data_IF_663392271266
#
_entry.id   IF_663392271266
#
_cell.length_a   1.000
_cell.length_b   1.000
_cell.length_c   1.000
_cell.angle_alpha   90.00
_cell.angle_beta   90.00
_cell.angle_gamma   90.00
#
_symmetry.space_group_name_H-M   'P 1'
#
loop_
_entity.id
_entity.type
_entity.pdbx_description
1 polymer ?
#
# COMPACT_ATOMS: atom_id res chain seq x y z
N UNK A 1 -14.28 -13.38 -62.15
CA UNK A 1 -14.07 -13.98 -61.15
C UNK A 1 -12.52 -14.47 -60.13
N UNK A 2 -11.88 -14.05 -60.67
CA UNK A 2 -10.63 -13.54 -60.25
C UNK A 2 -10.57 -12.23 -58.89
N UNK A 3 -11.13 -11.29 -58.85
CA UNK A 3 -11.05 -10.03 -57.69
C UNK A 3 -11.44 -10.73 -56.63
N UNK A 4 -12.05 -11.80 -55.93
CA UNK A 4 -11.69 -12.41 -54.87
C UNK A 4 -10.62 -12.85 -54.12
N UNK A 5 -9.67 -13.53 -55.08
CA UNK A 5 -8.35 -14.13 -54.66
C UNK A 5 -7.72 -12.88 -54.48
N UNK A 6 -7.58 -11.71 -54.82
CA UNK A 6 -6.82 -10.41 -55.14
C UNK A 6 -7.43 -9.93 -53.90
N UNK A 7 -8.40 -9.39 -52.97
CA UNK A 7 -8.81 -9.17 -52.23
C UNK A 7 -8.42 -9.92 -51.02
N UNK A 8 -8.35 -11.25 -50.83
CA UNK A 8 -7.43 -12.17 -49.76
C UNK A 8 -6.09 -12.02 -49.67
N UNK A 9 -5.51 -11.80 -50.88
CA UNK A 9 -3.88 -12.03 -50.94
C UNK A 9 -3.85 -10.38 -50.32
N UNK A 10 -4.17 -9.40 -50.68
CA UNK A 10 -4.10 -7.96 -49.89
C UNK A 10 -4.37 -7.92 -48.73
N UNK A 11 -5.26 -8.91 -48.23
CA UNK A 11 -5.51 -8.43 -46.95
C UNK A 11 -4.82 -9.77 -45.21
N UNK A 12 -4.11 -10.54 -46.14
CA UNK A 12 -3.09 -11.28 -45.60
C UNK A 12 -1.47 -11.21 -45.42
N UNK A 13 -1.49 -10.31 -46.56
CA UNK A 13 -0.12 -8.90 -46.67
C UNK A 13 -0.20 -7.92 -45.27
N UNK A 14 -1.09 -7.40 -45.32
CA UNK A 14 -1.21 -6.50 -44.42
C UNK A 14 -1.22 -6.80 -42.94
N UNK A 15 -2.13 -8.04 -42.55
CA UNK A 15 -1.92 -8.41 -41.15
C UNK A 15 -0.46 -9.31 -40.77
N UNK A 16 0.04 -9.52 -41.87
CA UNK A 16 1.30 -9.64 -41.85
C UNK A 16 2.73 -8.77 -41.00
N UNK A 17 2.55 -7.65 -41.44
CA UNK A 17 3.44 -6.64 -41.89
C UNK A 17 2.81 -5.50 -40.61
N UNK A 18 1.58 -5.44 -40.13
CA UNK A 18 1.21 -4.74 -38.90
C UNK A 18 1.12 -5.25 -37.77
N UNK A 19 2.23 -4.94 -36.78
CA UNK A 19 2.57 -5.29 -35.87
C UNK A 19 1.24 -4.93 -34.92
N UNK A 20 0.62 -5.48 -33.93
CA UNK A 20 -0.62 -5.24 -33.24
C UNK A 20 -0.14 -3.92 -32.89
N UNK A 21 -0.70 -2.78 -33.01
CA UNK A 21 -0.20 -1.42 -31.90
C UNK A 21 -1.34 -1.90 -30.76
N UNK A 22 -1.19 -2.80 -29.76
CA UNK A 22 -2.82 -2.50 -28.96
C UNK A 22 -2.32 -1.26 -28.30
N UNK A 23 -3.50 -0.61 -28.21
CA UNK A 23 -3.45 0.77 -27.32
C UNK A 23 -3.10 0.28 -25.96
N UNK A 24 -1.71 0.70 -25.71
CA UNK A 24 -0.84 0.60 -24.64
C UNK A 24 -1.40 1.81 -23.67
N UNK A 25 -2.83 1.30 -22.93
CA UNK A 25 -3.35 2.48 -22.05
C UNK A 25 -1.85 3.01 -20.79
N UNK A 26 -1.34 4.66 -21.48
CA UNK A 26 -0.77 5.02 -20.32
C UNK A 26 -1.56 5.54 -19.30
N UNK A 27 -1.51 4.36 -18.07
CA UNK A 27 -2.19 4.72 -16.52
C UNK A 27 -0.73 5.54 -16.16
N UNK A 28 -1.36 7.05 -15.90
CA UNK A 28 -1.11 8.02 -15.07
C UNK A 28 -1.00 7.41 -13.77
N UNK A 29 0.12 7.38 -13.00
CA UNK A 29 -0.49 6.96 -11.74
C UNK A 29 -1.05 8.24 -10.76
N UNK A 30 -2.44 8.20 -10.16
CA UNK A 30 -3.52 9.07 -9.44
C UNK A 30 -2.28 9.78 -8.22
N UNK A 31 -2.14 10.66 -8.74
CA UNK A 31 -1.49 11.37 -7.75
C UNK A 31 -2.23 11.49 -6.20
N UNK A 32 -2.06 10.32 -5.65
CA UNK A 32 -2.46 10.65 -4.10
C UNK A 32 -1.88 11.95 -3.73
N UNK A 33 -2.88 12.68 -3.44
CA UNK A 33 -2.59 13.61 -2.13
C UNK A 33 -2.49 13.16 -1.25
N UNK A 34 -0.91 13.16 -0.84
CA UNK A 34 -0.36 13.40 0.19
C UNK A 34 -1.18 13.60 1.41
N UNK A 35 -2.17 13.34 2.01
CA UNK A 35 -2.47 13.37 3.06
C UNK A 35 -1.01 13.61 4.20
N UNK A 36 -1.36 14.58 4.74
CA UNK A 36 0.16 15.24 5.52
C UNK A 36 0.11 14.53 6.47
N UNK A 37 1.65 13.51 6.14
CA UNK A 37 1.76 12.49 7.24
C UNK A 37 2.22 13.45 8.32
N UNK A 38 1.78 13.03 9.54
CA UNK A 38 2.43 13.70 10.79
C UNK A 38 4.03 13.35 10.40
N UNK A 39 4.75 14.16 10.67
CA UNK A 39 6.49 13.58 11.36
C UNK A 39 6.42 12.33 11.82
N UNK A 40 6.57 10.65 11.06
CA UNK A 40 6.66 9.78 12.22
C UNK A 40 8.10 9.95 12.07
N UNK A 41 8.64 9.49 13.52
CA UNK A 41 9.87 9.23 13.79
C UNK A 41 9.78 7.56 14.64
N UNK A 42 10.60 6.77 14.06
CA UNK A 42 11.04 5.76 14.31
C UNK A 42 11.41 5.42 15.61
N UNK A 43 11.01 4.78 16.36
CA UNK A 43 11.29 4.36 17.43
C UNK A 43 11.67 2.76 17.43
N UNK A 44 12.38 2.48 17.81
CA UNK A 44 13.60 1.43 18.08
C UNK A 44 13.93 1.03 19.63
N UNK A 45 12.85 -0.11 20.21
CA UNK A 45 13.19 -0.59 21.44
C UNK A 45 13.35 -1.68 21.55
N UNK A 46 14.16 -2.37 22.51
CA UNK A 46 14.06 -3.72 22.79
C UNK A 46 13.24 -3.90 23.93
N UNK A 47 12.11 -5.15 23.73
CA UNK A 47 11.44 -4.98 24.46
C UNK A 47 11.19 -7.02 24.98
N UNK A 48 10.87 -7.92 25.97
CA UNK A 48 11.07 -9.00 26.03
C UNK A 48 9.84 -9.67 24.90
N UNK A 49 10.83 -10.84 24.38
CA UNK A 49 9.65 -11.20 23.64
C UNK A 49 8.32 -12.31 24.09
N UNK A 50 7.83 -12.31 25.69
CA UNK A 50 6.80 -12.49 26.00
C UNK A 50 5.63 -11.23 25.61
N UNK A 51 6.40 -10.07 25.56
CA UNK A 51 5.02 -8.91 26.01
C UNK A 51 4.81 -8.50 24.47
N UNK A 52 6.35 -8.79 23.39
CA UNK A 52 5.80 -8.77 21.83
C UNK A 52 4.80 -9.33 21.67
N UNK A 53 4.72 -11.07 22.02
CA UNK A 53 3.68 -11.92 21.54
C UNK A 53 2.16 -11.09 22.35
N UNK A 54 2.16 -10.47 23.35
CA UNK A 54 1.17 -10.29 23.61
C UNK A 54 0.44 -8.98 23.08
N UNK A 55 1.43 -8.68 22.50
CA UNK A 55 0.88 -6.81 21.96
C UNK A 55 0.49 -7.58 20.19
N UNK A 56 0.95 -8.66 20.24
CA UNK A 56 0.68 -9.10 18.40
C UNK A 56 -1.04 -9.96 18.70
N UNK A 57 -1.21 -10.72 19.52
CA UNK A 57 -2.45 -11.46 20.06
C UNK A 57 -3.69 -10.43 19.73
N UNK A 58 -3.40 -9.28 20.94
CA UNK A 58 -3.98 -7.86 21.04
C UNK A 58 -4.67 -7.65 19.72
N UNK A 59 -3.64 -7.30 19.07
CA UNK A 59 -3.73 -6.61 17.59
C UNK A 59 -4.15 -7.47 16.79
N UNK A 60 -4.64 -8.49 16.96
CA UNK A 60 -5.25 -9.89 15.89
C UNK A 60 -6.50 -9.74 16.61
N UNK A 61 -6.54 -9.53 17.52
CA UNK A 61 -7.75 -10.23 18.43
C UNK A 61 -9.60 -8.65 17.77
N UNK A 62 -8.37 -7.35 18.27
CA UNK A 62 -9.07 -5.92 17.63
C UNK A 62 -9.08 -5.34 16.46
N UNK A 63 -8.09 -6.25 15.74
CA UNK A 63 -8.10 -5.25 14.24
C UNK A 63 -7.30 -4.19 14.54
N UNK A 64 -6.42 -4.32 15.35
CA UNK A 64 -5.59 -2.87 15.46
C UNK A 64 -4.10 -3.24 15.50
N UNK A 65 -3.71 -2.29 14.65
CA UNK A 65 -1.98 -2.07 14.51
C UNK A 65 -1.23 -1.77 15.58
N UNK A 66 -0.18 -2.77 15.30
CA UNK A 66 1.62 -2.60 16.75
C UNK A 66 1.62 -1.03 16.26
N UNK A 67 1.62 -0.38 15.45
CA UNK A 67 2.10 1.25 15.55
C UNK A 67 0.22 1.93 16.37
N UNK A 68 -0.21 1.31 16.27
CA UNK A 68 -1.66 2.32 17.25
C UNK A 68 -1.57 1.75 18.54
N UNK A 69 -1.36 0.19 19.22
CA UNK A 69 -1.19 0.15 20.29
C UNK A 69 -0.12 0.54 20.93
N UNK A 70 0.96 0.56 20.46
CA UNK A 70 2.15 1.50 20.66
C UNK A 70 1.89 2.56 21.34
N UNK A 71 1.78 3.48 20.24
CA UNK A 71 0.76 5.06 20.46
C UNK A 71 0.55 5.19 22.01
N UNK A 72 -0.92 4.20 21.90
CA UNK A 72 -1.74 4.25 22.98
C UNK A 72 -0.99 4.13 24.23
N UNK A 73 -0.57 2.79 24.59
CA UNK A 73 0.57 3.08 25.39
C UNK A 73 1.29 4.00 25.77
N UNK A 74 2.04 4.08 24.99
CA UNK A 74 3.08 5.65 24.99
C UNK A 74 1.83 7.15 25.65
N UNK A 75 1.34 7.17 24.61
CA UNK A 75 -0.23 8.61 25.64
C UNK A 75 -0.13 7.89 26.55
N UNK A 76 -0.60 7.10 27.42
CA UNK A 76 -1.28 6.97 28.52
C UNK A 76 -0.55 6.59 29.56
N UNK A 77 0.88 6.04 29.09
CA UNK A 77 1.95 6.44 30.56
C UNK A 77 2.45 7.63 30.38
N UNK A 78 2.59 8.27 29.29
CA UNK A 78 2.80 9.87 29.24
C UNK A 78 1.98 10.79 30.45
N UNK A 79 0.80 10.74 29.81
CA UNK A 79 -0.51 11.11 30.55
C UNK A 79 -0.80 10.93 32.24
N UNK A 80 -0.58 9.48 32.61
CA UNK A 80 -0.43 8.71 33.25
C UNK A 80 0.42 9.54 34.83
N UNK A 81 1.81 9.81 34.52
CA UNK A 81 3.01 10.29 35.03
C UNK A 81 2.84 12.03 34.68
N UNK A 82 2.05 12.44 33.89
CA UNK A 82 2.15 13.91 34.07
C UNK A 82 0.68 14.41 34.86
N UNK A 83 0.36 13.94 34.97
CA UNK A 83 -1.37 14.05 35.80
C UNK A 83 -0.93 13.75 37.05
N UNK A 84 0.09 12.88 37.71
CA UNK A 84 0.66 13.13 39.03
C UNK A 84 1.69 14.77 39.16
N UNK A 85 1.23 15.75 39.69
CA UNK A 85 1.83 16.94 39.96
C UNK A 85 1.97 16.23 41.83
N UNK A 86 3.25 16.55 41.92
CA UNK A 86 3.97 16.75 43.20
C UNK A 86 2.83 16.65 44.25
N UNK A 87 2.86 15.88 45.21
CA UNK A 87 2.75 16.39 46.52
C UNK A 87 4.43 16.89 47.44
#
# INVERSE_FOLDING_TARGET
MTDYKDKLGGLADRLKKDTPKTPIQEVQPIRQTAAVKEDEAQLNVWIPKALLKRVKTYGVEFDASLKDISIDALKYFLESKLKKPTG
#
